data_IF_598100962581
#
_entry.id   IF_598100962581
#
_cell.length_a   1.000
_cell.length_b   1.000
_cell.length_c   1.000
_cell.angle_alpha   90.00
_cell.angle_beta   90.00
_cell.angle_gamma   90.00
#
_symmetry.space_group_name_H-M   'P 1'
#
loop_
_entity.id
_entity.type
_entity.pdbx_description
1 polymer ?
#
# COMPACT_ATOMS: atom_id res chain seq x y z
N UNK A 1 8.48 -26.34 -25.62
CA UNK A 1 8.03 -24.58 -25.16
C UNK A 1 8.51 -24.59 -23.30
N UNK A 2 8.75 -24.05 -23.01
CA UNK A 2 9.87 -23.74 -21.53
C UNK A 2 8.19 -23.96 -20.00
N UNK A 3 8.91 -24.59 -19.07
CA UNK A 3 7.90 -24.71 -17.56
C UNK A 3 8.27 -23.72 -16.93
N UNK A 4 7.65 -23.20 -15.56
CA UNK A 4 7.88 -22.57 -14.71
C UNK A 4 8.63 -23.54 -13.33
N UNK A 5 9.22 -22.90 -12.66
CA UNK A 5 9.96 -23.54 -11.32
C UNK A 5 8.88 -24.94 -10.12
N UNK A 6 7.54 -24.58 -11.06
CA UNK A 6 6.60 -25.44 -10.17
C UNK A 6 6.02 -26.16 -11.58
N UNK A 7 6.92 -26.27 -12.28
CA UNK A 7 6.25 -27.08 -13.17
C UNK A 7 4.95 -27.25 -13.75
N UNK A 8 4.26 -25.66 -13.82
CA UNK A 8 3.25 -25.50 -14.84
C UNK A 8 3.98 -25.20 -16.43
N UNK A 9 3.39 -24.93 -17.67
CA UNK A 9 3.47 -24.06 -18.49
C UNK A 9 3.41 -22.91 -18.75
N UNK A 10 4.89 -22.52 -18.81
CA UNK A 10 4.93 -21.26 -18.82
C UNK A 10 3.95 -20.82 -20.43
N UNK A 11 3.02 -20.11 -20.47
CA UNK A 11 2.52 -19.14 -21.66
C UNK A 11 3.63 -18.05 -21.45
N UNK A 12 3.97 -17.78 -22.56
CA UNK A 12 5.23 -16.99 -23.27
C UNK A 12 4.97 -15.80 -22.54
N UNK A 13 3.98 -15.28 -22.17
CA UNK A 13 3.52 -13.63 -21.58
C UNK A 13 4.32 -13.67 -20.31
N UNK A 14 3.44 -14.75 -19.44
CA UNK A 14 4.18 -15.16 -18.11
C UNK A 14 5.48 -15.50 -17.79
N UNK A 15 6.20 -16.22 -18.61
CA UNK A 15 7.62 -16.27 -18.54
C UNK A 15 8.06 -15.16 -19.02
N UNK A 16 8.16 -14.08 -20.04
CA UNK A 16 9.08 -13.09 -20.35
C UNK A 16 8.70 -11.64 -19.30
N UNK A 17 7.71 -12.04 -18.29
CA UNK A 17 7.32 -11.30 -17.39
C UNK A 17 8.24 -11.27 -16.05
N UNK A 18 8.54 -12.80 -15.76
CA UNK A 18 8.93 -13.16 -14.74
C UNK A 18 10.72 -12.94 -14.77
N UNK A 19 11.24 -12.77 -16.04
CA UNK A 19 12.93 -12.69 -16.52
C UNK A 19 12.72 -11.34 -16.75
N UNK A 20 11.87 -10.43 -16.99
CA UNK A 20 12.24 -9.26 -17.44
C UNK A 20 13.04 -8.39 -16.60
N UNK A 21 14.14 -7.55 -16.75
CA UNK A 21 14.55 -6.60 -16.04
C UNK A 21 13.88 -5.32 -16.12
N UNK A 22 13.96 -4.98 -14.67
CA UNK A 22 13.46 -4.15 -14.48
C UNK A 22 13.58 -2.95 -15.38
N UNK A 23 12.50 -2.44 -15.91
CA UNK A 23 13.31 -0.89 -17.02
C UNK A 23 13.32 0.64 -16.34
N UNK A 24 13.15 0.58 -15.13
CA UNK A 24 13.11 2.03 -14.66
C UNK A 24 13.65 1.58 -12.63
N UNK A 25 14.18 2.81 -11.98
CA UNK A 25 13.83 2.80 -10.56
C UNK A 25 13.16 2.34 -10.03
N UNK A 26 11.67 2.72 -10.27
CA UNK A 26 10.63 2.24 -9.80
C UNK A 26 10.20 1.02 -10.23
N UNK A 27 10.23 0.52 -11.17
CA UNK A 27 9.80 -1.18 -11.31
C UNK A 27 11.32 -2.00 -10.50
N UNK A 28 12.60 -1.41 -10.59
CA UNK A 28 13.16 -2.07 -9.96
C UNK A 28 13.36 -2.04 -8.44
N UNK A 29 12.93 -1.04 -7.65
CA UNK A 29 12.40 -1.13 -6.43
C UNK A 29 11.38 -1.80 -6.33
N UNK A 30 10.02 -2.15 -6.54
CA UNK A 30 9.21 -2.72 -6.87
C UNK A 30 8.96 -4.23 -6.68
N UNK A 31 10.00 -4.93 -8.00
CA UNK A 31 10.66 -6.44 -8.24
C UNK A 31 11.22 -6.68 -6.78
N UNK A 32 11.98 -5.44 -5.86
CA UNK A 32 12.88 -5.97 -4.97
C UNK A 32 12.03 -5.63 -3.39
N UNK A 33 11.16 -4.94 -3.09
CA UNK A 33 10.10 -4.40 -2.51
C UNK A 33 8.91 -5.98 -1.93
N UNK A 34 9.72 -6.56 -0.89
CA UNK A 34 8.75 -7.96 -0.22
C UNK A 34 8.08 -7.16 1.05
N UNK A 35 8.01 -5.80 0.88
CA UNK A 35 7.12 -5.18 2.20
C UNK A 35 5.28 -5.51 2.23
N UNK A 36 4.68 -5.28 3.19
CA UNK A 36 3.37 -4.66 3.03
C UNK A 36 2.63 -4.66 2.42
N UNK A 37 2.85 -3.29 1.44
CA UNK A 37 2.65 -2.47 0.53
C UNK A 37 2.15 -3.68 -0.60
N UNK A 38 2.64 -4.60 -1.13
CA UNK A 38 2.15 -5.76 -1.97
C UNK A 38 0.81 -5.95 -1.91
N UNK A 39 -0.17 -5.54 -2.84
CA UNK A 39 -1.34 -5.64 -3.19
C UNK A 39 -1.62 -7.01 -3.04
N UNK A 40 -0.62 -8.20 -3.24
CA UNK A 40 -0.74 -9.77 -2.86
C UNK A 40 -1.09 -10.12 -1.74
N UNK A 41 -0.14 -8.75 -0.45
CA UNK A 41 -0.04 -9.55 0.87
C UNK A 41 -1.48 -8.47 1.75
N UNK A 42 -1.53 -7.18 1.10
CA UNK A 42 -2.53 -5.90 1.83
C UNK A 42 -3.66 -6.61 1.57
N UNK A 43 -4.44 -7.46 0.41
CA UNK A 43 -5.92 -7.73 0.28
C UNK A 43 -5.91 -9.09 -0.47
N UNK A 44 -7.38 -9.57 -0.58
CA UNK A 44 -7.42 -10.96 -1.36
C UNK A 44 -7.66 -10.81 -2.66
N UNK A 45 -7.29 -11.90 -3.27
CA UNK A 45 -7.71 -11.54 -5.03
C UNK A 45 -8.96 -11.15 -5.14
N UNK A 46 -10.02 -11.95 -4.31
CA UNK A 46 -11.73 -11.31 -4.46
C UNK A 46 -11.87 -9.97 -3.92
N UNK A 47 -10.66 -9.64 -3.02
CA UNK A 47 -11.44 -8.09 -2.82
C UNK A 47 -11.50 -7.11 -3.38
N UNK A 48 -12.80 -6.60 -3.14
CA UNK A 48 -13.33 -5.67 -4.24
C UNK A 48 -13.46 -4.19 -3.48
N UNK A 49 -13.80 -3.09 -3.59
CA UNK A 49 -14.27 -1.76 -3.05
C UNK A 49 -12.63 -0.70 -2.14
N UNK A 50 -11.73 -1.39 -2.67
CA UNK A 50 -10.69 -0.80 -2.45
C UNK A 50 -10.33 0.56 -3.32
N UNK A 51 -10.36 1.71 -2.05
CA UNK A 51 -9.89 2.62 -2.51
C UNK A 51 -8.92 2.99 -2.50
N UNK A 52 -8.16 4.52 -3.57
CA UNK A 52 -6.85 5.11 -3.19
C UNK A 52 -6.09 4.58 -1.85
N UNK A 53 -7.22 5.43 -0.35
CA UNK A 53 -6.59 5.11 1.05
C UNK A 53 -6.68 3.99 1.25
N UNK A 54 -7.26 3.10 0.54
CA UNK A 54 -6.92 1.85 1.35
C UNK A 54 -5.52 1.21 0.70
N UNK A 55 -5.11 2.02 -0.35
CA UNK A 55 -3.68 1.49 -1.04
C UNK A 55 -2.64 2.50 -0.29
N UNK A 56 -2.67 3.73 -0.08
CA UNK A 56 -2.09 4.21 0.74
C UNK A 56 -1.48 3.92 2.21
N UNK A 57 -2.74 3.00 2.94
CA UNK A 57 -2.57 2.31 3.80
C UNK A 57 -1.98 1.21 4.06
N UNK A 58 -2.11 0.35 2.81
CA UNK A 58 -1.30 -0.63 2.64
C UNK A 58 0.35 -0.78 1.96
N UNK A 59 0.65 0.08 1.50
CA UNK A 59 1.87 1.16 1.59
C UNK A 59 2.58 1.47 2.14
N UNK A 60 1.69 2.08 3.04
CA UNK A 60 2.45 3.04 4.33
C UNK A 60 2.93 4.24 3.40
N UNK A 61 1.91 5.16 2.85
CA UNK A 61 1.99 6.55 2.66
C UNK A 61 1.65 7.07 3.10
N UNK A 62 2.61 8.08 4.17
CA UNK A 62 1.96 9.03 4.73
C UNK A 62 1.24 10.40 4.10
N UNK A 63 2.27 10.62 2.78
CA UNK A 63 1.74 12.02 2.25
C UNK A 63 0.62 11.19 1.33
N UNK A 64 0.51 10.76 1.16
CA UNK A 64 -0.70 10.51 -0.10
C UNK A 64 -1.97 9.64 0.80
N UNK A 65 -1.50 9.59 1.45
CA UNK A 65 -2.92 9.32 2.85
C UNK A 65 -2.96 10.52 3.39
N UNK A 66 -2.36 11.86 3.82
CA UNK A 66 -2.62 12.87 3.85
C UNK A 66 -3.43 14.05 2.78
N UNK A 67 -2.90 13.70 1.58
CA UNK A 67 -3.14 14.41 0.36
C UNK A 67 -4.72 14.16 0.23
N UNK A 68 -5.34 12.57 0.17
CA UNK A 68 -5.85 12.12 -0.20
C UNK A 68 -7.38 12.81 0.73
N UNK A 69 -6.88 12.27 2.01
CA UNK A 69 -7.76 12.38 3.33
C UNK A 69 -8.05 14.24 3.28
N UNK A 70 -7.26 15.30 2.90
CA UNK A 70 -7.54 16.58 2.55
C UNK A 70 -8.13 17.02 1.75
N UNK A 71 -8.44 15.86 0.53
CA UNK A 71 -9.19 16.25 -0.32
C UNK A 71 -10.42 15.85 -0.25
N UNK A 72 -10.74 14.18 0.00
CA UNK A 72 -11.89 13.42 -0.14
C UNK A 72 -11.70 12.76 1.42
N UNK A 73 -12.47 13.62 2.48
CA UNK A 73 -12.27 12.76 3.99
C UNK A 73 -13.23 11.86 3.97
N UNK A 74 -14.23 11.35 3.15
CA UNK A 74 -15.58 10.80 3.19
C UNK A 74 -14.82 9.48 3.11
N UNK A 75 -13.56 9.32 2.51
CA UNK A 75 -12.81 7.98 1.74
C UNK A 75 -12.27 6.99 3.14
N UNK A 76 -12.50 7.99 4.64
CA UNK A 76 -12.17 7.22 5.67
C UNK A 76 -13.37 6.21 6.02
N UNK A 77 -14.03 6.80 5.95
CA UNK A 77 -15.59 5.59 6.46
C UNK A 77 -15.57 4.59 5.15
N UNK A 78 -15.37 4.36 4.47
CA UNK A 78 -15.53 3.66 2.93
C UNK A 78 -14.71 2.28 3.85
N UNK A 79 -14.92 1.00 3.51
CA UNK A 79 -14.81 -0.25 3.44
C UNK A 79 -14.61 -1.03 2.41
N UNK A 80 -13.52 -2.07 2.49
CA UNK A 80 -13.69 -2.97 1.35
C UNK A 80 -14.68 -3.62 1.33
N UNK A 81 -14.60 -5.11 0.09
CA UNK A 81 -15.34 -5.91 0.51
C UNK A 81 -15.64 -6.85 1.67
N UNK A 82 -14.36 -7.03 2.74
CA UNK A 82 -14.52 -7.99 3.72
C UNK A 82 -14.32 -6.92 4.55
N UNK A 83 -15.54 -5.54 4.84
CA UNK A 83 -15.78 -4.88 5.69
C UNK A 83 -14.44 -4.19 6.29
N UNK A 84 -13.11 -4.19 5.50
CA UNK A 84 -11.95 -3.34 6.28
C UNK A 84 -12.54 -2.39 5.67
N UNK A 85 -11.33 -1.38 6.68
CA UNK A 85 -11.41 0.27 6.64
C UNK A 85 -9.84 0.57 6.19
N UNK A 86 -9.93 1.76 5.89
CA UNK A 86 -8.12 2.03 5.64
C UNK A 86 -7.12 1.98 6.71
N UNK A 87 -7.79 2.15 7.61
CA UNK A 87 -7.02 2.46 8.97
C UNK A 87 -7.23 1.07 9.53
N UNK A 88 -7.81 -0.03 9.23
CA UNK A 88 -7.57 -1.39 9.43
C UNK A 88 -6.54 -1.80 9.10
N UNK A 89 -6.39 -1.85 7.58
CA UNK A 89 -5.01 -1.86 6.65
C UNK A 89 -3.80 -1.86 6.94
N UNK A 90 -4.12 -0.05 7.64
CA UNK A 90 -2.25 0.18 8.14
C UNK A 90 -1.91 -0.30 9.41
N UNK A 91 -2.87 -0.81 10.35
CA UNK A 91 -2.73 -1.21 11.42
C UNK A 91 -2.22 -2.62 11.13
N UNK A 92 -2.64 -3.42 10.27
CA UNK A 92 -2.52 -4.93 10.18
C UNK A 92 -0.89 -4.89 9.30
N UNK A 93 -0.43 -3.35 8.76
CA UNK A 93 0.88 -2.92 8.50
C UNK A 93 1.90 -2.61 9.10
N UNK A 94 1.50 -2.26 10.50
CA UNK A 94 2.28 -2.58 11.63
C UNK A 94 2.60 -3.17 12.25
N UNK A 95 1.40 -4.35 12.58
CA UNK A 95 1.64 -6.24 12.94
C UNK A 95 2.39 -6.69 12.34
N UNK A 96 2.46 -6.36 11.02
CA UNK A 96 3.25 -7.48 9.65
C UNK A 96 4.45 -6.87 10.22
N UNK A 97 5.20 -5.66 10.26
CA UNK A 97 6.38 -5.12 10.20
C UNK A 97 6.80 -5.62 11.53
N UNK A 98 6.22 -5.59 12.65
CA UNK A 98 6.42 -6.08 13.98
C UNK A 98 6.97 -7.84 13.75
N UNK A 99 5.61 -8.31 13.34
CA UNK A 99 6.08 -9.85 13.05
C UNK A 99 7.25 -10.25 12.33
N UNK A 100 7.53 -9.43 10.96
CA UNK A 100 8.56 -9.71 10.26
C UNK A 100 10.28 -8.93 10.25
N UNK A 101 10.07 -8.05 11.45
CA UNK A 101 11.54 -7.53 12.39
C UNK A 101 11.69 -6.25 10.92
N UNK A 102 10.82 -5.65 10.59
CA UNK A 102 11.01 -5.01 9.82
C UNK A 102 11.39 -4.01 9.91
N UNK A 103 12.27 -2.74 9.62
CA UNK A 103 12.84 -1.37 9.60
C UNK A 103 11.71 -0.49 10.74
N UNK A 104 11.95 -0.18 11.41
CA UNK A 104 11.25 0.76 12.50
C UNK A 104 10.47 2.39 11.43
N UNK A 105 11.28 2.40 10.42
CA UNK A 105 11.23 3.90 9.10
C UNK A 105 9.56 3.07 8.77
N UNK A 106 9.66 2.12 8.36
CA UNK A 106 7.75 1.15 7.57
C UNK A 106 7.21 1.07 8.30
N UNK A 107 7.40 0.79 9.82
CA UNK A 107 6.48 0.58 10.59
C UNK A 107 5.98 2.00 10.99
N UNK A 108 7.06 2.78 10.89
CA UNK A 108 6.33 4.60 11.58
C UNK A 108 5.22 4.91 10.41
N UNK A 109 5.53 5.01 8.85
CA UNK A 109 5.06 4.92 8.16
C UNK A 109 3.18 4.62 7.85
N UNK A 110 3.50 3.03 8.34
CA UNK A 110 2.04 2.85 8.28
C UNK A 110 1.12 3.13 9.66
N UNK A 111 2.36 3.40 10.76
CA UNK A 111 1.50 3.81 11.73
C UNK A 111 0.50 6.03 11.76
N UNK A 112 1.95 6.58 11.08
CA UNK A 112 1.54 7.89 10.63
C UNK A 112 0.24 7.65 9.92
N UNK A 113 -0.06 6.76 8.82
CA UNK A 113 -1.73 6.62 8.08
C UNK A 113 -2.70 6.20 8.76
N UNK A 114 -2.26 5.26 10.02
CA UNK A 114 -3.53 4.65 10.82
C UNK A 114 -3.71 6.12 11.47
N UNK A 115 -2.83 6.81 11.91
CA UNK A 115 -2.65 7.96 12.98
C UNK A 115 -3.50 9.16 11.81
N UNK A 116 -3.26 9.42 10.50
CA UNK A 116 -4.35 10.60 10.06
C UNK A 116 -6.20 9.67 9.53
N UNK A 117 -5.70 8.84 9.58
CA UNK A 117 -7.39 8.13 9.22
C UNK A 117 -8.46 8.51 10.45
N UNK A 118 -7.46 8.22 11.76
CA UNK A 118 -8.17 8.38 13.19
C UNK A 118 -8.56 9.67 13.17
N UNK A 119 -7.41 10.75 12.86
CA UNK A 119 -7.65 11.95 12.77
C UNK A 119 -8.98 12.42 11.92
N UNK A 120 -8.98 11.84 10.60
CA UNK A 120 -9.98 12.07 10.04
C UNK A 120 -11.14 11.63 10.96
N UNK A 121 -11.69 10.40 10.94
CA UNK A 121 -12.97 9.90 12.11
C UNK A 121 -13.21 10.66 12.74
N UNK A 122 -12.18 11.46 13.67
CA UNK A 122 -12.70 12.38 14.63
C UNK A 122 -13.03 13.70 14.05
N UNK A 123 -13.32 14.16 12.89
CA UNK A 123 -13.42 15.39 12.40
C UNK A 123 -12.22 16.85 12.29
N UNK A 124 -11.14 16.18 12.63
CA UNK A 124 -9.67 16.74 12.85
C UNK A 124 -9.32 17.39 11.29
N UNK A 125 -8.78 18.48 11.33
CA UNK A 125 -8.07 19.07 10.36
C UNK A 125 -7.10 18.40 9.84
N UNK A 126 -7.30 17.96 8.42
CA UNK A 126 -5.45 17.27 8.23
C UNK A 126 -4.91 18.05 7.42
N UNK A 127 -4.09 18.87 7.26
CA UNK A 127 -3.43 19.44 6.58
C UNK A 127 -2.01 19.03 5.88
N UNK A 128 -2.10 19.23 4.57
CA UNK A 128 -0.79 18.95 3.70
C UNK A 128 -0.43 19.90 3.02
N UNK A 129 0.98 20.26 3.90
CA UNK A 129 1.76 20.89 3.65
C UNK A 129 2.89 20.75 2.49
N UNK A 130 2.63 20.89 1.42
CA UNK A 130 3.93 20.83 -0.20
C UNK A 130 5.13 21.58 0.38
N UNK A 131 5.87 20.50 1.17
CA UNK A 131 7.28 21.28 1.08
C UNK A 131 7.88 21.32 -0.30
N UNK A 132 7.81 22.40 -0.99
CA UNK A 132 7.73 22.63 -2.41
C UNK A 132 7.10 23.76 -2.61
N UNK A 133 7.33 25.05 -2.17
CA UNK A 133 7.74 25.84 -3.46
C UNK A 133 8.91 26.81 -3.05
N UNK A 134 9.81 26.88 -4.22
CA UNK A 134 10.22 27.79 -4.59
C UNK A 134 11.66 27.80 -5.61
N UNK A 135 11.09 28.25 -6.99
CA UNK A 135 11.45 28.57 -8.54
C UNK A 135 11.92 26.76 -9.33
#
# INVERSE_FOLDING_TARGET
MPRLPDGSFARGEKWFALRGRPKNHTEEFWARYDGFGSALLAFQESEAGITPLHKAAAFGWPQQAQFILARNREQVETTTSLGQTARDIALRGVEWCEANNRPDDEREQHSEVARFCLMAERGEEITFTVTGTND
#
